data_IF_158876934985
#
_entry.id   IF_158876934985
#
_cell.length_a   1.000
_cell.length_b   1.000
_cell.length_c   1.000
_cell.angle_alpha   90.00
_cell.angle_beta   90.00
_cell.angle_gamma   90.00
#
_symmetry.space_group_name_H-M   'P 1'
#
loop_
_entity.id
_entity.type
_entity.pdbx_description
1 polymer ?
#
# COMPACT_ATOMS: atom_id res chain seq x y z
N UNK A 1 -11.52 19.75 18.86
CA UNK A 1 -11.56 18.31 18.59
C UNK A 1 -11.90 18.24 16.85
N UNK A 2 -11.09 17.31 16.15
CA UNK A 2 -10.83 17.46 14.86
C UNK A 2 -12.13 17.38 14.47
N UNK A 3 -13.08 15.83 14.82
CA UNK A 3 -14.54 15.31 14.33
C UNK A 3 -15.21 15.22 15.46
N UNK A 4 -15.21 16.54 16.21
CA UNK A 4 -17.09 16.71 17.41
C UNK A 4 -18.14 16.10 17.41
N UNK A 5 -18.43 15.08 17.41
CA UNK A 5 -19.50 14.67 17.69
C UNK A 5 -19.61 13.36 16.86
N UNK A 6 -18.86 13.22 16.41
CA UNK A 6 -18.75 12.07 15.36
C UNK A 6 -17.68 10.52 15.80
N UNK A 7 -18.11 9.47 15.37
CA UNK A 7 -18.01 8.16 16.58
C UNK A 7 -16.84 7.73 14.78
N UNK A 8 -15.81 7.26 14.49
CA UNK A 8 -15.58 6.51 13.76
C UNK A 8 -15.66 4.97 14.03
N UNK A 9 -16.09 4.17 13.25
CA UNK A 9 -16.31 2.70 13.20
C UNK A 9 -15.31 2.09 12.66
N UNK A 10 -14.15 1.02 12.93
CA UNK A 10 -13.87 -0.34 12.04
C UNK A 10 -14.80 -1.04 11.47
N UNK A 11 -14.94 -1.26 10.27
CA UNK A 11 -15.63 -3.00 9.80
C UNK A 11 -14.65 -3.77 9.45
N UNK A 12 -14.22 -4.93 10.00
CA UNK A 12 -13.11 -5.98 9.30
C UNK A 12 -13.82 -6.72 8.69
N UNK A 13 -12.90 -7.32 7.59
CA UNK A 13 -13.28 -8.81 7.07
C UNK A 13 -12.02 -9.21 6.68
N UNK A 14 -11.62 -10.64 7.12
CA UNK A 14 -10.74 -11.67 6.88
C UNK A 14 -11.00 -11.98 5.49
N UNK A 15 -9.52 -11.81 4.13
CA UNK A 15 -9.95 -12.32 3.38
C UNK A 15 -8.54 -13.21 2.61
N UNK A 16 -8.97 -13.65 1.73
CA UNK A 16 -7.57 -14.47 1.39
C UNK A 16 -6.49 -13.82 0.63
N UNK A 17 -5.32 -14.42 0.37
CA UNK A 17 -4.25 -13.32 -0.14
C UNK A 17 -4.30 -13.67 -1.54
N UNK A 18 -4.69 -14.35 -2.06
CA UNK A 18 -4.57 -14.76 -3.40
C UNK A 18 -5.66 -14.95 -4.15
N UNK A 19 -6.73 -14.41 -3.65
CA UNK A 19 -7.90 -14.88 -4.69
C UNK A 19 -8.74 -13.41 -4.99
N UNK A 20 -9.13 -12.82 -5.96
CA UNK A 20 -9.18 -11.52 -6.41
C UNK A 20 -10.85 -11.79 -5.65
N UNK A 21 -11.30 -12.86 -6.66
CA UNK A 21 -13.01 -12.80 -6.10
C UNK A 21 -13.74 -12.89 -4.87
N UNK A 22 -13.53 -13.30 -3.96
CA UNK A 22 -13.87 -13.31 -2.70
C UNK A 22 -13.43 -12.10 -2.01
N UNK A 23 -12.31 -11.58 -2.13
CA UNK A 23 -11.68 -9.97 -1.86
C UNK A 23 -12.28 -9.24 -2.38
N UNK A 24 -13.10 -8.72 -3.73
CA UNK A 24 -13.57 -8.19 -4.48
C UNK A 24 -15.27 -8.59 -3.47
N UNK A 25 -15.56 -9.62 -3.43
CA UNK A 25 -17.20 -9.15 -2.75
C UNK A 25 -17.01 -9.07 -1.43
N UNK A 26 -16.11 -9.45 -0.97
CA UNK A 26 -15.82 -8.69 0.55
C UNK A 26 -15.85 -6.93 1.11
N UNK A 27 -14.88 -6.48 -0.01
CA UNK A 27 -15.14 -4.92 -0.43
C UNK A 27 -16.55 -4.70 -0.74
N UNK A 28 -17.10 -4.87 -1.66
CA UNK A 28 -18.87 -4.74 -1.85
C UNK A 28 -19.59 -4.93 -1.13
N UNK A 29 -19.52 -5.72 -0.32
CA UNK A 29 -20.09 -5.78 1.37
C UNK A 29 -20.27 -4.54 2.32
N UNK A 30 -18.56 -4.22 2.89
CA UNK A 30 -18.06 -3.22 2.92
C UNK A 30 -18.72 -1.56 2.43
N UNK A 31 -18.88 -1.94 1.39
CA UNK A 31 -19.40 -0.51 0.68
C UNK A 31 -20.41 -0.68 1.00
N UNK A 32 -21.79 -1.85 0.50
CA UNK A 32 -23.40 -1.72 0.78
C UNK A 32 -23.18 -1.42 2.80
N UNK A 33 -22.17 -1.74 3.47
CA UNK A 33 -22.51 -0.99 4.90
C UNK A 33 -22.37 0.16 5.13
N UNK A 34 -22.22 1.25 4.10
CA UNK A 34 -21.69 2.60 4.09
C UNK A 34 -20.00 2.90 4.61
N UNK A 35 -19.16 1.73 4.64
CA UNK A 35 -17.64 2.60 4.41
C UNK A 35 -17.34 3.28 4.14
N UNK A 36 -16.99 4.39 4.51
CA UNK A 36 -16.47 5.61 3.90
C UNK A 36 -14.80 5.43 3.33
N UNK A 37 -13.99 5.02 3.73
CA UNK A 37 -12.88 4.67 2.95
C UNK A 37 -12.78 3.06 3.61
N UNK A 38 -11.33 2.28 2.61
CA UNK A 38 -10.92 0.72 2.82
C UNK A 38 -9.35 0.88 2.92
N UNK A 39 -9.37 -0.13 3.79
CA UNK A 39 -7.84 -0.11 4.42
C UNK A 39 -7.37 -1.32 3.92
N UNK A 40 -6.32 -1.30 3.14
CA UNK A 40 -5.86 -2.76 2.95
C UNK A 40 -6.17 -3.62 1.54
N UNK A 41 -6.12 -4.58 1.46
CA UNK A 41 -5.02 -5.70 2.15
C UNK A 41 -3.61 -5.30 1.99
N UNK A 42 -3.01 -6.25 2.39
CA UNK A 42 -1.37 -6.29 2.70
C UNK A 42 -0.95 -6.82 1.16
N UNK A 43 -1.69 -8.18 0.78
CA UNK A 43 -1.49 -8.95 -0.17
C UNK A 43 -1.26 -8.04 -1.60
N UNK A 44 -0.24 -7.85 -2.15
CA UNK A 44 -0.05 -7.39 -3.94
C UNK A 44 -0.40 -8.03 -4.79
N UNK A 45 -1.05 -9.12 -4.87
CA UNK A 45 -1.70 -9.51 -5.55
C UNK A 45 -3.47 -9.38 -5.56
N UNK A 46 -3.86 -9.26 -4.68
CA UNK A 46 -5.61 -8.66 -4.72
C UNK A 46 -5.35 -7.28 -4.20
N UNK A 47 -4.21 -6.19 -4.23
CA UNK A 47 -4.90 -5.23 -4.03
C UNK A 47 -5.31 -4.46 -5.53
N UNK A 48 -4.76 -4.98 -6.31
CA UNK A 48 -5.69 -3.59 -7.73
C UNK A 48 -7.13 -4.47 -7.79
N UNK A 49 -7.66 -5.49 -7.19
CA UNK A 49 -9.16 -5.44 -7.40
C UNK A 49 -9.74 -4.57 -6.17
N UNK A 50 -8.65 -4.61 -5.43
CA UNK A 50 -10.13 -3.00 -4.29
C UNK A 50 -9.63 -2.08 -4.86
N UNK A 51 -8.51 -1.64 -5.69
CA UNK A 51 -7.98 -0.28 -5.87
C UNK A 51 -9.31 -0.10 -7.68
N UNK A 52 -9.47 -0.95 -8.20
CA UNK A 52 -10.71 -0.97 -9.26
C UNK A 52 -11.75 -0.60 -8.91
N UNK A 53 -12.21 -1.17 -7.62
CA UNK A 53 -14.13 -1.04 -7.17
C UNK A 53 -13.94 0.04 -6.38
N UNK A 54 -12.75 0.77 -6.02
CA UNK A 54 -12.96 1.73 -5.07
C UNK A 54 -12.78 3.14 -5.99
N UNK A 55 -12.28 2.86 -7.27
CA UNK A 55 -11.82 3.88 -8.13
C UNK A 55 -13.04 4.24 -8.95
N UNK A 56 -14.21 3.40 -9.17
CA UNK A 56 -15.40 2.90 -9.74
C UNK A 56 -16.68 3.40 -8.65
N UNK A 57 -16.07 3.46 -7.37
CA UNK A 57 -17.05 3.99 -6.08
C UNK A 57 -16.60 5.40 -5.48
N UNK A 58 -15.44 6.02 -6.36
CA UNK A 58 -14.96 6.63 -5.83
C UNK A 58 -14.72 7.03 -4.16
N UNK A 59 -14.26 5.93 -3.58
CA UNK A 59 -14.50 5.35 -2.23
C UNK A 59 -12.49 5.48 -1.98
N UNK A 60 -12.32 6.55 -1.01
CA UNK A 60 -10.88 6.24 -0.41
C UNK A 60 -10.40 5.31 -0.22
N UNK A 61 -9.10 4.59 -1.19
CA UNK A 61 -8.33 3.05 -1.17
C UNK A 61 -7.14 3.46 -0.05
N UNK A 62 -6.51 3.11 0.84
CA UNK A 62 -5.59 3.61 1.79
C UNK A 62 -4.55 1.53 1.94
N UNK A 63 -3.61 2.12 1.98
CA UNK A 63 -2.82 0.60 1.91
C UNK A 63 -1.17 1.34 2.85
N UNK A 64 -0.55 0.62 3.16
CA UNK A 64 0.91 0.69 3.77
C UNK A 64 2.18 -0.39 3.38
N UNK A 65 2.05 -0.67 1.68
CA UNK A 65 2.69 -1.77 1.29
C UNK A 65 3.46 -1.22 -0.06
N UNK A 66 4.80 -1.85 0.01
CA UNK A 66 5.56 -1.44 -1.23
C UNK A 66 4.47 -1.64 -2.44
N UNK A 67 5.10 -0.83 -3.60
CA UNK A 67 4.45 -1.39 -4.68
C UNK A 67 5.13 -0.70 -5.75
N UNK A 68 5.35 -1.33 -7.16
CA UNK A 68 6.40 -0.91 -8.17
C UNK A 68 5.13 -0.71 -8.97
N UNK A 69 4.14 -0.77 -8.56
CA UNK A 69 2.96 -0.21 -9.67
C UNK A 69 2.46 0.79 -9.28
N UNK A 70 2.43 1.92 -10.08
CA UNK A 70 2.41 3.45 -10.24
C UNK A 70 0.94 3.41 -10.12
N UNK A 71 0.10 3.57 -9.35
CA UNK A 71 -1.02 3.51 -8.83
C UNK A 71 -2.22 5.01 -9.89
N UNK A 72 -2.60 4.67 -11.12
CA UNK A 72 -3.52 5.76 -11.78
C UNK A 72 -4.73 5.77 -11.61
N UNK A 73 -5.12 5.44 -9.73
CA UNK A 73 -6.38 5.70 -9.39
C UNK A 73 -6.28 6.91 -8.30
N UNK A 74 -7.82 7.91 -8.45
CA UNK A 74 -7.32 9.54 -7.78
C UNK A 74 -7.95 8.79 -6.85
N UNK A 75 -8.69 7.61 -6.31
CA UNK A 75 -8.63 7.04 -5.12
C UNK A 75 -7.50 6.12 -4.27
N UNK A 76 -6.67 5.74 -4.69
CA UNK A 76 -5.77 5.24 -3.84
C UNK A 76 -4.32 6.27 -3.12
N UNK A 77 -4.00 5.78 -1.74
CA UNK A 77 -2.75 6.59 -1.18
C UNK A 77 -2.24 5.25 -0.10
N UNK A 78 -0.99 5.42 -0.72
CA UNK A 78 -0.19 4.21 0.03
C UNK A 78 0.90 5.40 0.94
N UNK A 79 0.76 4.91 2.28
CA UNK A 79 1.28 5.35 3.28
C UNK A 79 2.67 4.56 3.31
N UNK A 80 3.04 3.45 2.34
CA UNK A 80 4.44 3.10 2.48
C UNK A 80 5.42 4.45 1.99
N UNK A 81 6.55 4.51 2.66
CA UNK A 81 7.55 5.41 1.68
C UNK A 81 8.07 5.27 0.31
N UNK A 82 7.75 5.73 -0.50
CA UNK A 82 8.47 6.14 -1.55
C UNK A 82 10.04 5.38 -1.71
N UNK A 83 9.82 4.24 -2.67
CA UNK A 83 11.28 3.72 -3.29
C UNK A 83 12.39 4.73 -3.48
N UNK A 84 12.35 5.85 -4.09
CA UNK A 84 13.31 7.06 -3.95
C UNK A 84 13.66 7.43 -2.58
N UNK A 85 12.96 7.77 -2.20
CA UNK A 85 12.99 8.25 -0.57
C UNK A 85 13.55 7.53 0.07
N UNK A 86 12.86 5.96 -0.01
CA UNK A 86 14.47 4.85 1.07
C UNK A 86 15.58 5.24 0.43
N UNK A 87 15.74 4.69 -0.89
CA UNK A 87 17.00 4.59 -1.36
C UNK A 87 17.99 5.79 -1.10
N UNK A 88 17.54 7.17 -1.43
CA UNK A 88 18.43 8.17 -0.61
C UNK A 88 18.10 8.06 1.06
N UNK A 89 17.96 7.41 1.86
CA UNK A 89 18.00 7.27 3.29
C UNK A 89 19.02 6.60 3.37
N UNK A 90 19.07 5.39 2.42
CA UNK A 90 20.34 4.05 2.26
C UNK A 90 21.73 4.50 2.03
N UNK A 91 21.23 5.59 1.16
CA UNK A 91 22.69 6.30 0.58
C UNK A 91 23.22 7.09 1.73
N UNK A 92 22.71 8.05 2.26
CA UNK A 92 22.87 8.69 3.97
C UNK A 92 23.38 7.94 4.97
N UNK A 93 23.25 6.38 4.79
CA UNK A 93 23.79 5.50 5.85
C UNK A 93 24.94 4.90 5.39
N UNK A 94 25.01 4.89 3.66
CA UNK A 94 26.35 4.10 3.87
C UNK A 94 27.58 5.42 3.49
N UNK A 95 26.83 6.67 3.24
CA UNK A 95 27.92 7.79 3.42
C UNK A 95 28.40 7.94 4.72
N UNK A 96 27.37 8.04 5.37
CA UNK A 96 27.60 8.51 7.21
C UNK A 96 28.34 7.31 7.88
N UNK A 97 28.65 6.60 7.55
CA UNK A 97 29.26 5.35 8.11
C UNK A 97 30.65 5.32 6.83
N UNK A 98 30.80 6.09 6.05
CA UNK A 98 32.65 6.16 5.58
C UNK A 98 32.89 5.25 4.83
N UNK A 99 31.74 4.30 4.07
CA UNK A 99 32.04 3.13 3.59
C UNK A 99 31.88 3.67 2.07
N UNK A 100 33.37 3.23 1.74
CA UNK A 100 34.18 3.27 0.14
C UNK A 100 33.52 1.66 -0.87
N UNK A 101 33.16 0.70 0.03
CA UNK A 101 32.59 -0.76 -0.78
C UNK A 101 31.90 -1.48 -0.23
N UNK A 102 30.93 -2.08 -0.34
CA UNK A 102 29.44 -2.61 0.16
C UNK A 102 29.17 -3.72 -0.79
N UNK A 103 28.53 -4.37 -0.03
CA UNK A 103 27.72 -5.45 -1.09
C UNK A 103 26.05 -5.49 -0.50
N UNK A 104 25.16 -5.08 -1.64
CA UNK A 104 23.78 -5.07 -1.57
C UNK A 104 23.35 -6.69 -1.46
N UNK A 105 23.10 -7.57 -0.19
CA UNK A 105 22.20 -8.49 -0.55
C UNK A 105 20.36 -8.27 0.00
N UNK A 106 19.65 -9.11 -1.38
CA UNK A 106 18.33 -9.13 -1.28
C UNK A 106 18.10 -10.31 -2.24
N UNK A 107 16.48 -10.64 -1.38
CA UNK A 107 15.69 -11.89 -1.23
C UNK A 107 15.05 -12.24 -2.53
N UNK A 108 14.74 -10.87 -3.56
CA UNK A 108 13.62 -11.38 -4.24
C UNK A 108 14.16 -9.82 -5.80
N UNK A 109 13.81 -10.41 -6.85
CA UNK A 109 13.64 -9.49 -7.96
C UNK A 109 13.05 -7.67 -7.07
N UNK A 110 11.90 -7.81 -6.47
CA UNK A 110 11.74 -6.28 -5.60
C UNK A 110 12.32 -5.90 -5.14
N UNK A 111 13.06 -6.75 -4.30
CA UNK A 111 14.78 -5.87 -3.65
C UNK A 111 15.12 -4.97 -4.71
N UNK A 112 15.37 -5.77 -5.51
CA UNK A 112 16.36 -4.24 -6.62
C UNK A 112 15.39 -3.29 -6.73
N UNK A 113 14.28 -3.15 -6.67
CA UNK A 113 13.92 -1.97 -7.72
C UNK A 113 13.64 -1.00 -6.23
N UNK A 114 13.91 -1.67 -5.33
CA UNK A 114 13.99 -0.66 -3.51
C UNK A 114 16.18 -0.09 -3.38
N UNK A 115 16.70 -0.35 -4.39
CA UNK A 115 18.00 -0.28 -4.13
C UNK A 115 17.89 0.89 -5.47
N UNK A 116 16.95 0.59 -6.68
CA UNK A 116 17.72 1.41 -7.68
C UNK A 116 19.17 3.12 -7.31
N UNK A 117 18.39 3.40 -6.51
CA UNK A 117 19.03 4.82 -6.29
C UNK A 117 20.20 4.48 -5.28
N UNK A 118 20.83 3.63 -4.96
CA UNK A 118 22.29 3.53 -4.65
C UNK A 118 23.03 2.91 -5.64
#
# INVERSE_FOLDING_TARGET
DLLEGTKLEGLTRKVPEHQSFPVEKSVCELISEGCVAIFGPRSPVTTPIVESVTDTKEIPHIFTRWTHHVSRTLCAVNLYPDADVLGSALVDVVQSAGWTAFTIVYYDDDGLYRVKKL
#
